data_IF_239315993547
#
_entry.id   IF_239315993547
#
_cell.length_a   1.000
_cell.length_b   1.000
_cell.length_c   1.000
_cell.angle_alpha   90.00
_cell.angle_beta   90.00
_cell.angle_gamma   90.00
#
_symmetry.space_group_name_H-M   'P 1'
#
loop_
_entity.id
_entity.type
_entity.pdbx_description
1 polymer ?
#
# COMPACT_ATOMS: atom_id res chain seq x y z
N UNK A 1 16.70 -15.02 -5.34
CA UNK A 1 15.36 -14.39 -5.08
C UNK A 1 14.30 -15.42 -4.95
N UNK A 2 14.32 -15.36 -3.48
CA UNK A 2 13.67 -16.62 -2.60
C UNK A 2 12.53 -15.71 -1.56
N UNK A 3 13.18 -14.72 -0.80
CA UNK A 3 12.34 -14.49 0.39
C UNK A 3 10.63 -13.64 0.29
N UNK A 4 10.75 -13.29 -1.17
CA UNK A 4 9.46 -12.58 -1.41
C UNK A 4 8.32 -13.62 -1.64
N UNK A 5 8.23 -14.91 -2.06
CA UNK A 5 7.77 -16.39 -2.63
C UNK A 5 6.74 -16.32 -1.37
N UNK A 6 7.52 -16.05 -0.08
CA UNK A 6 7.56 -16.94 1.41
C UNK A 6 6.07 -16.07 1.94
N UNK A 7 6.23 -14.71 1.83
CA UNK A 7 5.45 -13.79 2.35
C UNK A 7 4.21 -13.66 1.68
N UNK A 8 3.93 -14.02 0.49
CA UNK A 8 3.28 -13.46 -0.25
C UNK A 8 1.51 -14.92 0.35
N UNK A 9 2.28 -16.17 0.63
CA UNK A 9 1.25 -17.55 0.86
C UNK A 9 0.88 -17.31 2.13
N UNK A 10 1.98 -16.59 3.26
CA UNK A 10 1.28 -16.04 4.89
C UNK A 10 -0.09 -14.90 4.70
N UNK A 11 -0.08 -14.28 3.99
CA UNK A 11 -1.22 -12.94 4.13
C UNK A 11 -2.06 -13.20 3.33
N UNK A 12 -2.35 -14.04 2.32
CA UNK A 12 -3.03 -14.79 1.48
C UNK A 12 -3.87 -13.71 0.44
N UNK A 13 -3.18 -13.11 0.29
CA UNK A 13 -3.23 -12.00 -0.78
C UNK A 13 -3.42 -12.31 -2.16
N UNK A 14 -4.58 -11.30 -2.78
CA UNK A 14 -5.59 -11.85 -4.16
C UNK A 14 -4.28 -11.57 -5.05
N UNK A 15 -4.59 -11.99 -5.76
CA UNK A 15 -3.73 -11.06 -7.17
C UNK A 15 -3.96 -9.84 -7.42
N UNK A 16 -4.56 -8.64 -7.49
CA UNK A 16 -4.68 -7.32 -7.57
C UNK A 16 -4.44 -6.81 -6.51
N UNK A 17 -4.25 -7.13 -4.31
CA UNK A 17 -3.75 -6.51 -3.67
C UNK A 17 -2.44 -7.24 -3.63
N UNK A 18 -1.68 -8.28 -4.48
CA UNK A 18 -0.39 -8.56 -4.86
C UNK A 18 0.14 -7.31 -5.81
N UNK A 19 -0.30 -7.93 -6.95
CA UNK A 19 0.52 -7.06 -7.76
C UNK A 19 0.30 -4.89 -7.22
N UNK A 20 -0.73 -4.60 -6.51
CA UNK A 20 -0.37 -3.24 -5.53
C UNK A 20 0.25 -3.23 -4.95
N UNK A 21 0.89 -4.56 -4.07
CA UNK A 21 1.74 -4.89 -3.11
C UNK A 21 3.50 -4.66 -3.77
N UNK A 22 3.43 -5.61 -4.55
CA UNK A 22 4.63 -5.63 -5.28
C UNK A 22 5.48 -4.18 -5.77
N UNK A 23 4.39 -3.49 -6.18
CA UNK A 23 4.47 -1.93 -7.08
C UNK A 23 4.98 -1.17 -6.09
N UNK A 24 4.36 -1.46 -4.44
CA UNK A 24 4.62 -0.58 -3.42
C UNK A 24 6.31 -0.75 -2.81
N UNK A 25 6.12 -2.41 -2.52
CA UNK A 25 7.12 -2.90 -2.25
C UNK A 25 8.49 -2.75 -2.73
N UNK A 26 8.22 -2.64 -4.17
CA UNK A 26 9.89 -2.41 -5.04
C UNK A 26 10.25 -0.72 -4.66
N UNK A 27 9.30 -0.30 -4.51
CA UNK A 27 9.56 1.32 -4.13
C UNK A 27 9.55 1.92 -2.54
N UNK A 28 9.96 1.51 -1.30
CA UNK A 28 9.30 2.16 -0.16
C UNK A 28 9.36 3.36 0.25
N UNK A 29 9.02 3.89 0.54
CA UNK A 29 9.31 5.52 0.59
C UNK A 29 8.41 6.40 -0.07
N UNK A 30 8.38 6.10 -1.39
CA UNK A 30 7.81 6.53 -2.58
C UNK A 30 6.18 6.74 -2.55
N UNK A 31 5.43 7.59 -2.56
CA UNK A 31 4.35 8.29 -2.87
C UNK A 31 3.61 8.01 -4.35
N UNK A 32 2.63 6.64 -4.91
CA UNK A 32 2.30 6.70 -6.08
C UNK A 32 0.44 7.53 -5.89
N UNK A 33 0.23 7.78 -6.74
CA UNK A 33 -1.32 8.22 -7.17
C UNK A 33 -1.91 7.25 -7.27
N UNK A 34 -3.38 7.85 -6.81
CA UNK A 34 -4.21 6.81 -6.83
C UNK A 34 -4.72 6.50 -8.50
N UNK A 35 -4.55 7.51 -9.24
CA UNK A 35 -4.85 7.48 -10.84
C UNK A 35 -3.65 6.80 -11.28
N UNK A 36 -2.05 6.98 -11.16
CA UNK A 36 -1.33 5.89 -11.59
C UNK A 36 -1.09 4.60 -11.19
N UNK A 37 -1.72 3.96 -9.72
CA UNK A 37 -1.96 2.86 -9.63
C UNK A 37 -3.15 2.13 -9.97
N UNK A 38 -3.99 2.93 -10.03
CA UNK A 38 -5.31 2.88 -11.24
C UNK A 38 -5.16 1.91 -12.52
N UNK A 39 -4.46 2.95 -13.32
CA UNK A 39 -3.69 2.63 -14.78
C UNK A 39 -3.09 1.27 -14.56
N UNK A 40 -1.88 1.49 -13.53
CA UNK A 40 -0.90 0.45 -13.18
C UNK A 40 -1.06 -0.84 -13.09
N UNK A 41 -2.25 -0.85 -12.41
CA UNK A 41 -2.35 -2.43 -12.00
C UNK A 41 -4.39 -2.80 -12.79
N UNK A 42 -5.24 -1.82 -13.20
CA UNK A 42 -6.42 -2.39 -13.68
C UNK A 42 -6.32 -2.08 -15.24
N UNK A 43 -5.25 -1.24 -15.28
CA UNK A 43 -5.40 -0.72 -16.77
C UNK A 43 -6.21 0.06 -17.20
N UNK A 44 -7.48 1.29 -16.27
CA UNK A 44 -8.41 1.76 -16.46
C UNK A 44 -7.63 3.18 -16.63
N UNK A 45 -8.45 4.09 -17.30
CA UNK A 45 -7.93 5.71 -17.78
C UNK A 45 -8.22 6.35 -16.24
N UNK A 46 -7.59 7.64 -16.44
CA UNK A 46 -7.90 8.49 -15.39
C UNK A 46 -8.89 8.86 -14.32
N UNK A 47 -9.66 8.83 -15.72
CA UNK A 47 -11.77 9.36 -15.61
C UNK A 47 -12.31 8.28 -14.90
N UNK A 48 -11.59 6.87 -14.99
CA UNK A 48 -11.87 6.07 -14.11
C UNK A 48 -12.15 6.39 -12.62
N UNK A 49 -13.23 6.12 -11.94
CA UNK A 49 -13.57 6.17 -10.21
C UNK A 49 -12.24 5.38 -9.65
N UNK A 50 -11.59 6.15 -8.63
CA UNK A 50 -10.36 5.40 -7.92
C UNK A 50 -10.94 4.49 -6.57
N UNK A 51 -11.61 4.68 -6.35
CA UNK A 51 -12.47 3.97 -5.47
C UNK A 51 -12.03 2.60 -5.23
N UNK A 52 -11.68 2.30 -6.23
CA UNK A 52 -11.11 0.64 -6.47
C UNK A 52 -9.70 0.45 -5.83
N UNK A 53 -8.76 1.73 -6.22
CA UNK A 53 -7.25 1.80 -5.27
C UNK A 53 -8.20 1.48 -3.77
N UNK A 54 -8.44 2.43 -3.72
CA UNK A 54 -8.83 2.85 -1.74
C UNK A 54 -8.96 1.46 -1.42
N UNK A 55 -9.85 0.56 -2.38
CA UNK A 55 -10.71 -0.53 -1.67
C UNK A 55 -9.47 -1.70 -0.93
N UNK A 56 -8.63 -1.53 -1.96
CA UNK A 56 -7.70 -3.01 -1.97
C UNK A 56 -6.57 -2.19 -1.25
N UNK A 57 -6.32 -1.39 -0.99
CA UNK A 57 -5.47 -0.46 0.00
C UNK A 57 -6.14 -0.75 1.63
N UNK A 58 -7.26 -0.42 1.49
CA UNK A 58 -7.82 -0.71 3.03
C UNK A 58 -7.61 -2.36 3.10
N UNK A 59 -8.19 -3.64 2.23
CA UNK A 59 -7.46 -4.65 3.02
C UNK A 59 -6.60 -5.30 2.59
N UNK A 60 -5.44 -4.16 2.21
CA UNK A 60 -3.94 -4.70 1.99
C UNK A 60 -3.45 -4.57 3.47
N UNK A 61 -3.72 -3.22 3.97
CA UNK A 61 -3.11 -2.71 5.27
C UNK A 61 -3.51 -3.58 6.42
N UNK A 62 -5.15 -3.89 6.56
CA UNK A 62 -5.63 -5.03 6.91
C UNK A 62 -4.92 -6.36 7.08
N UNK A 63 -4.68 -7.08 6.56
CA UNK A 63 -3.57 -7.98 6.34
C UNK A 63 -2.44 -7.41 6.51
N UNK A 64 -1.98 -6.51 6.35
CA UNK A 64 0.07 -5.70 6.63
C UNK A 64 -0.28 -5.70 8.17
N UNK A 65 -1.57 -6.00 8.74
CA UNK A 65 -1.51 -4.93 11.02
C UNK A 65 -0.74 -6.50 11.28
N UNK A 66 -0.65 -7.78 11.02
CA UNK A 66 -0.11 -8.72 11.67
C UNK A 66 1.71 -9.14 11.04
N UNK A 67 2.15 -8.00 10.22
CA UNK A 67 3.68 -7.61 10.27
C UNK A 67 4.18 -5.85 10.96
N UNK A 68 5.14 -6.44 11.47
CA UNK A 68 5.81 -5.07 12.60
C UNK A 68 6.40 -4.62 11.40
N UNK A 69 6.86 -5.05 10.16
CA UNK A 69 8.02 -4.40 9.73
C UNK A 69 7.27 -3.84 8.48
N UNK A 70 6.16 -3.73 8.29
CA UNK A 70 6.08 -2.72 6.83
C UNK A 70 4.51 -2.04 7.28
N UNK A 71 3.92 -0.92 6.64
CA UNK A 71 3.08 -0.42 6.89
C UNK A 71 2.57 0.48 5.58
N UNK A 72 1.18 0.78 5.20
CA UNK A 72 0.64 1.67 4.01
C UNK A 72 0.34 3.04 4.81
N UNK A 73 0.46 3.57 4.21
CA UNK A 73 0.50 4.92 4.46
C UNK A 73 -0.71 6.02 3.71
N UNK A 74 -1.07 6.96 4.01
CA UNK A 74 -1.70 7.75 3.06
C UNK A 74 -1.37 8.88 3.15
N UNK A 75 -0.45 9.62 2.17
CA UNK A 75 -0.44 10.89 1.76
C UNK A 75 -1.26 11.79 1.24
N UNK A 76 -2.29 12.36 1.84
CA UNK A 76 -3.13 13.50 1.83
C UNK A 76 -3.05 13.96 0.34
N UNK A 77 -4.28 13.79 -0.33
CA UNK A 77 -4.31 14.50 -1.97
C UNK A 77 -3.13 13.89 -2.56
N UNK A 78 -2.09 13.10 -1.89
CA UNK A 78 -0.95 12.77 -3.12
C UNK A 78 -1.27 11.05 -3.54
N UNK A 79 -1.57 10.22 -2.63
CA UNK A 79 -2.35 9.03 -2.51
C UNK A 79 -2.01 7.80 -1.50
N UNK A 80 -0.97 6.70 -1.70
CA UNK A 80 -0.01 6.30 -1.27
C UNK A 80 1.51 5.78 -1.07
N UNK A 81 1.65 5.20 0.05
CA UNK A 81 3.34 4.63 0.57
C UNK A 81 3.12 3.62 1.00
N UNK A 82 4.20 2.69 0.69
CA UNK A 82 4.82 1.58 2.17
C UNK A 82 6.11 2.07 2.21
N UNK A 83 5.70 1.89 3.80
CA UNK A 83 6.98 2.02 4.24
C UNK A 83 7.71 0.83 4.92
N UNK A 84 8.94 0.72 5.12
CA UNK A 84 9.76 -0.23 5.96
C UNK A 84 9.72 0.38 7.45
N UNK A 85 9.10 -0.29 8.37
CA UNK A 85 9.62 -0.43 9.81
C UNK A 85 10.59 -0.63 10.63
N UNK A 86 11.82 0.03 11.46
CA UNK A 86 12.30 -1.14 11.95
C UNK A 86 11.68 -1.43 13.22
N UNK A 87 11.69 -2.66 13.32
CA UNK A 87 10.94 -3.42 14.53
C UNK A 87 11.69 -2.84 16.03
N UNK A 88 10.50 -2.22 16.26
CA UNK A 88 10.77 -1.88 17.70
C UNK A 88 10.94 0.41 17.93
N UNK A 89 10.79 1.22 16.74
CA UNK A 89 10.40 2.01 16.27
C UNK A 89 9.55 2.68 16.45
N UNK A 90 8.81 3.47 17.36
CA UNK A 90 7.51 3.47 17.67
C UNK A 90 7.31 3.95 16.32
N UNK A 91 5.61 3.96 15.70
CA UNK A 91 5.10 4.46 14.30
C UNK A 91 5.47 6.00 14.24
N UNK A 92 6.64 6.49 13.68
CA UNK A 92 7.12 7.79 13.46
C UNK A 92 5.71 8.46 12.90
N UNK A 93 5.40 9.14 14.06
CA UNK A 93 4.40 10.36 13.65
C UNK A 93 4.82 11.05 12.99
N UNK A 94 4.37 10.28 11.33
CA UNK A 94 5.15 11.12 10.16
C UNK A 94 3.99 12.08 9.97
N UNK A 95 4.35 13.49 10.09
CA UNK A 95 3.65 14.69 10.38
C UNK A 95 3.18 14.82 8.76
N UNK A 96 2.87 13.71 7.95
CA UNK A 96 1.84 13.68 6.55
C UNK A 96 0.61 14.00 7.18
N UNK A 97 0.30 14.95 7.58
CA UNK A 97 -1.20 15.41 7.27
C UNK A 97 -2.16 14.54 7.46
N UNK A 98 -2.17 13.75 8.24
CA UNK A 98 -3.25 12.76 8.72
C UNK A 98 -4.29 13.23 8.34
N UNK A 99 -5.28 13.35 7.49
CA UNK A 99 -6.96 13.72 7.66
C UNK A 99 -7.31 12.16 8.21
N UNK A 100 -7.63 12.10 9.19
CA UNK A 100 -8.26 11.18 9.91
C UNK A 100 -10.15 11.33 9.29
N UNK A 101 -11.20 10.09 9.27
CA UNK A 101 -11.99 10.35 9.44
C UNK A 101 -12.86 9.40 8.02
N UNK A 102 -12.37 8.91 7.49
CA UNK A 102 -14.33 8.15 7.58
C UNK A 102 -15.15 6.81 8.22
#
# INVERSE_FOLDING_TARGET
>A
MSALSSVQDELQLTRKELELFELLEQNPGRCFSRGYLLRRIWGYSDDARTRTVDVHVSRLRKKLEARDDLAIHTVVRRGYVLERREPGQPAQEAHLGYAGGY
#
